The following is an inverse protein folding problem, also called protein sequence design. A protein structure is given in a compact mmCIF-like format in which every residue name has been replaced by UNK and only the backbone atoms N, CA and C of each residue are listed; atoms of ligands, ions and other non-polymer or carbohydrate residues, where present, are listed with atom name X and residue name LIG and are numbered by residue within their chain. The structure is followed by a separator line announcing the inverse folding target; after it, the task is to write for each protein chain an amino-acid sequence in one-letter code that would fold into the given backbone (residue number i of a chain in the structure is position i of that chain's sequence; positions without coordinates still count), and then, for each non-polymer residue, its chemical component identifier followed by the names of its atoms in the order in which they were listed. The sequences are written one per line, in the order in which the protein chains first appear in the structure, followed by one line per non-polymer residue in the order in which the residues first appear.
data_IF_770881056684
#
_entry.id   IF_770881056684
#
_cell.length_a   1.000
_cell.length_b   1.000
_cell.length_c   1.000
_cell.angle_alpha   90.00
_cell.angle_beta   90.00
_cell.angle_gamma   90.00
#
_symmetry.space_group_name_H-M   'P 1'
#
loop_
_entity.id
_entity.type
_entity.pdbx_description
1 polymer ?
#
# COMPACT_ATOMS: atom_id res chain seq x y z
N UNK A 1 7.72 -20.24 -4.75
CA UNK A 1 6.36 -20.21 -5.74
C UNK A 1 6.75 -19.68 -6.92
N UNK A 2 6.13 -19.79 -8.10
CA UNK A 2 6.50 -19.07 -9.02
C UNK A 2 6.13 -18.53 -9.82
N UNK A 3 6.51 -17.28 -10.23
CA UNK A 3 5.68 -16.08 -10.73
C UNK A 3 5.61 -16.35 -12.64
N UNK A 4 4.70 -16.33 -13.01
CA UNK A 4 4.36 -16.19 -14.59
C UNK A 4 3.46 -15.08 -15.49
N UNK A 5 3.66 -14.96 -16.44
CA UNK A 5 2.73 -13.68 -16.93
C UNK A 5 1.17 -14.34 -16.91
N UNK A 6 1.13 -15.08 -16.90
CA UNK A 6 -0.54 -15.72 -16.66
C UNK A 6 -1.04 -15.99 -15.37
N UNK A 7 -0.04 -15.94 -14.37
CA UNK A 7 -0.31 -15.92 -12.83
C UNK A 7 -0.72 -14.70 -12.48
N UNK A 8 -0.22 -13.65 -13.25
CA UNK A 8 -0.68 -12.03 -12.89
C UNK A 8 -1.45 -11.85 -13.56
N UNK A 9 -2.10 -12.32 -14.74
CA UNK A 9 -3.19 -11.31 -15.74
C UNK A 9 -4.49 -12.45 -14.97
N UNK A 10 -4.27 -13.55 -14.17
CA UNK A 10 -5.44 -14.53 -13.46
C UNK A 10 -5.83 -13.11 -12.32
N UNK A 11 -4.84 -12.27 -12.04
CA UNK A 11 -5.51 -11.39 -10.82
C UNK A 11 -6.11 -10.29 -11.33
N UNK A 12 -6.48 -10.36 -12.51
CA UNK A 12 -7.33 -9.00 -13.18
C UNK A 12 -7.04 -7.84 -12.87
N UNK A 13 -5.69 -7.46 -13.15
CA UNK A 13 -4.75 -6.60 -12.97
C UNK A 13 -5.23 -5.52 -13.68
N UNK A 14 -4.94 -4.38 -13.16
CA UNK A 14 -5.58 -2.74 -13.96
C UNK A 14 -4.57 -2.68 -15.35
N UNK A 15 -5.76 -1.78 -16.23
CA UNK A 15 -5.50 -1.98 -17.63
C UNK A 15 -3.67 -1.83 -18.28
N UNK A 16 -3.41 -0.89 -16.99
CA UNK A 16 -1.93 -0.80 -17.32
C UNK A 16 -0.69 -1.25 -17.49
N UNK A 17 -1.29 -3.19 -16.75
CA UNK A 17 -0.58 -4.22 -16.35
C UNK A 17 -0.95 -4.76 -18.00
N UNK A 18 -0.07 -4.27 -18.95
CA UNK A 18 -0.59 -5.30 -20.31
C UNK A 18 0.20 -6.70 -19.94
N UNK A 19 0.02 -7.88 -20.89
CA UNK A 19 0.96 -8.24 -20.86
C UNK A 19 2.40 -8.10 -21.52
N UNK A 20 2.32 -7.27 -22.08
CA UNK A 20 4.08 -6.85 -22.51
C UNK A 20 4.41 -6.30 -21.82
N UNK A 21 3.79 -5.51 -20.68
CA UNK A 21 4.31 -5.21 -19.56
C UNK A 21 5.16 -6.09 -19.29
N UNK A 22 3.98 -6.86 -18.36
CA UNK A 22 4.41 -8.36 -17.70
C UNK A 22 5.45 -8.85 -18.13
N UNK A 23 5.40 -9.61 -19.22
CA UNK A 23 6.36 -9.77 -20.05
C UNK A 23 7.90 -9.29 -20.11
N UNK A 24 8.03 -7.73 -20.49
CA UNK A 24 9.11 -7.21 -19.88
C UNK A 24 9.56 -7.07 -19.32
N UNK A 25 9.14 -7.12 -17.83
CA UNK A 25 9.13 -7.30 -16.06
C UNK A 25 9.97 -8.75 -15.72
N UNK A 26 9.31 -9.99 -16.56
CA UNK A 26 9.75 -11.25 -15.86
C UNK A 26 10.75 -11.84 -17.28
N UNK A 27 10.88 -11.33 -18.50
CA UNK A 27 11.58 -12.45 -19.07
C UNK A 27 12.76 -12.03 -19.33
N UNK A 28 14.28 -11.46 -18.93
CA UNK A 28 15.37 -11.22 -18.63
C UNK A 28 15.74 -12.28 -17.88
N UNK A 29 14.38 -13.56 -17.10
CA UNK A 29 14.87 -14.63 -15.90
C UNK A 29 14.01 -15.61 -16.92
N UNK A 30 13.97 -15.86 -17.80
CA UNK A 30 13.37 -16.94 -18.26
C UNK A 30 11.96 -17.35 -17.70
N UNK A 31 11.17 -16.05 -17.74
CA UNK A 31 9.79 -16.27 -17.54
C UNK A 31 9.57 -17.30 -15.57
N UNK A 32 10.25 -17.32 -15.07
CA UNK A 32 10.26 -17.93 -13.52
C UNK A 32 11.32 -17.24 -12.88
N UNK A 33 10.19 -16.27 -11.92
CA UNK A 33 11.06 -15.62 -10.91
C UNK A 33 10.38 -16.27 -9.70
N UNK A 34 11.40 -17.12 -8.43
CA UNK A 34 11.27 -17.32 -7.77
C UNK A 34 10.55 -16.03 -6.82
N UNK A 35 9.24 -16.17 -5.73
CA UNK A 35 9.01 -14.89 -5.26
C UNK A 35 10.22 -14.11 -4.29
N UNK A 36 11.04 -14.96 -3.67
CA UNK A 36 12.08 -14.74 -2.53
C UNK A 36 13.12 -13.93 -3.19
N UNK A 37 13.06 -13.99 -5.02
CA UNK A 37 14.35 -13.56 -5.80
C UNK A 37 13.54 -12.13 -6.11
N UNK A 38 12.58 -11.72 -5.81
CA UNK A 38 11.89 -10.38 -6.02
C UNK A 38 12.91 -9.24 -5.68
N UNK A 39 13.12 -9.82 -3.99
CA UNK A 39 13.86 -8.70 -3.08
C UNK A 39 15.45 -8.36 -4.21
N UNK A 40 16.38 -9.10 -4.95
CA UNK A 40 17.42 -8.59 -5.45
C UNK A 40 17.55 -8.49 -7.17
N UNK A 41 16.00 -8.33 -7.56
CA UNK A 41 15.32 -8.18 -9.15
C UNK A 41 15.59 -7.24 -9.51
N UNK A 42 16.05 -6.89 -10.79
CA UNK A 42 16.26 -5.26 -11.78
C UNK A 42 14.88 -4.99 -11.36
N UNK A 43 13.73 -5.48 -11.00
CA UNK A 43 11.98 -4.96 -10.92
C UNK A 43 12.22 -3.64 -10.67
N UNK A 44 11.81 -2.95 -11.46
CA UNK A 44 11.93 -1.36 -10.38
C UNK A 44 10.88 -1.76 -8.94
N UNK A 45 11.02 -1.19 -7.82
CA UNK A 45 10.39 -0.82 -6.78
C UNK A 45 8.92 -0.99 -6.81
N UNK A 46 8.37 0.28 -7.63
CA UNK A 46 7.05 0.01 -7.59
C UNK A 46 6.35 -1.28 -8.58
N UNK A 47 7.04 -1.71 -9.27
CA UNK A 47 6.19 -2.80 -9.60
C UNK A 47 6.37 -4.15 -8.96
N UNK A 48 7.12 -4.53 -8.32
CA UNK A 48 7.72 -5.88 -7.11
C UNK A 48 6.68 -5.79 -6.78
N UNK A 49 5.83 -5.13 -5.73
CA UNK A 49 4.80 -5.07 -4.84
C UNK A 49 3.79 -6.12 -5.91
N UNK A 50 2.99 -5.11 -6.91
CA UNK A 50 2.20 -5.86 -7.72
C UNK A 50 2.26 -7.50 -8.29
N UNK A 51 3.58 -7.90 -8.59
CA UNK A 51 4.25 -8.91 -9.22
C UNK A 51 3.69 -9.89 -7.83
N UNK A 52 4.57 -9.38 -6.72
CA UNK A 52 4.57 -10.54 -5.54
C UNK A 52 3.27 -10.81 -4.99
N UNK A 53 2.46 -9.83 -4.59
CA UNK A 53 0.84 -10.10 -4.30
C UNK A 53 0.43 -10.77 -5.29
N UNK A 54 0.78 -11.17 -6.80
CA UNK A 54 -0.34 -12.48 -7.21
C UNK A 54 0.33 -13.06 -7.41
N UNK A 55 1.23 -13.82 -6.29
CA UNK A 55 1.72 -15.23 -5.81
C UNK A 55 0.80 -15.02 -4.68
N UNK A 56 0.30 -14.46 -4.03
CA UNK A 56 -0.64 -14.52 -2.85
C UNK A 56 -1.59 -15.00 -2.87
N UNK A 57 -2.42 -15.66 -2.12
CA UNK A 57 -4.24 -16.24 -2.02
C UNK A 57 -4.72 -15.11 -1.75
N UNK A 58 -5.65 -14.98 -1.55
CA UNK A 58 -6.93 -13.46 -1.35
C UNK A 58 -6.74 -13.37 0.10
N UNK A 59 -6.68 -14.35 1.16
CA UNK A 59 -6.37 -14.30 2.73
C UNK A 59 -4.75 -13.60 2.75
N UNK A 60 -3.94 -14.24 1.73
CA UNK A 60 -2.46 -13.58 2.39
C UNK A 60 -2.65 -12.19 1.92
N UNK A 61 -2.98 -11.98 0.83
CA UNK A 61 -3.04 -10.51 0.35
C UNK A 61 -3.54 -9.90 1.10
N UNK A 62 -4.82 -10.10 1.63
CA UNK A 62 -5.41 -9.08 2.73
C UNK A 62 -4.47 -8.71 4.05
N UNK A 63 -4.36 -9.79 4.64
CA UNK A 63 -3.30 -9.74 5.74
C UNK A 63 -2.16 -9.05 5.67
N UNK A 64 -1.26 -9.09 3.78
CA UNK A 64 -0.18 -8.32 3.63
C UNK A 64 -0.63 -6.74 3.76
N UNK A 65 -2.01 -6.24 3.03
CA UNK A 65 -2.39 -5.00 3.15
C UNK A 65 -2.74 -4.59 4.73
N UNK A 66 -3.18 -5.18 5.47
CA UNK A 66 -3.48 -5.19 6.76
C UNK A 66 -1.82 -4.79 7.34
N UNK A 67 -1.09 -5.45 7.07
CA UNK A 67 1.16 -4.89 7.96
C UNK A 67 1.10 -4.28 6.96
N UNK A 68 0.87 -3.55 5.65
CA UNK A 68 0.89 -2.32 5.28
C UNK A 68 0.41 -0.83 5.56
N UNK A 69 -0.78 -0.97 6.31
CA UNK A 69 -1.97 -0.38 6.90
C UNK A 69 -1.19 -0.01 8.21
N UNK A 70 -1.07 -0.75 9.13
CA UNK A 70 -0.99 -0.33 10.35
C UNK A 70 0.68 0.08 10.59
N UNK A 71 1.50 -0.22 9.32
CA UNK A 71 3.07 0.21 9.55
C UNK A 71 2.92 1.77 8.94
N UNK A 72 1.88 1.80 8.08
CA UNK A 72 1.42 3.51 7.56
C UNK A 72 0.92 4.40 8.80
N UNK A 73 -0.09 3.64 9.60
CA UNK A 73 -0.93 4.55 10.81
C UNK A 73 0.20 4.43 11.88
N UNK A 74 1.32 3.26 12.22
CA UNK A 74 1.85 3.63 13.55
C UNK A 74 3.10 4.36 13.15
N UNK A 75 3.31 4.77 11.95
CA UNK A 75 4.47 5.77 11.28
C UNK A 75 4.14 7.04 12.00
N UNK A 76 2.51 7.23 10.92
CA UNK A 76 2.31 8.77 11.54
C UNK A 76 2.01 8.77 13.28
N UNK A 77 1.44 7.59 13.79
CA UNK A 77 1.21 8.09 14.82
C UNK A 77 2.81 8.21 16.04
N UNK A 78 3.80 7.61 15.62
CA UNK A 78 5.30 8.38 15.83
C UNK A 78 5.83 9.62 15.29
N UNK A 79 5.39 9.71 14.68
CA UNK A 79 5.71 11.28 14.20
C UNK A 79 4.73 12.38 15.19
N UNK A 80 3.91 11.60 16.19
CA UNK A 80 2.89 12.49 16.86
C UNK A 80 1.47 13.03 16.29
N UNK A 81 1.06 12.54 15.23
CA UNK A 81 0.15 12.70 14.66
C UNK A 81 -0.89 12.12 15.21
N UNK A 82 -2.31 12.63 15.50
CA UNK A 82 -3.66 11.92 15.96
C UNK A 82 -4.38 11.35 14.90
N UNK A 83 -4.72 9.67 14.95
CA UNK A 83 -5.47 9.20 13.73
C UNK A 83 -6.49 8.94 14.32
N UNK A 84 -7.63 9.17 13.61
CA UNK A 84 -9.02 8.72 13.66
C UNK A 84 -9.19 7.10 14.40
N UNK A 85 -9.77 6.61 15.83
CA UNK A 85 -9.77 5.29 15.62
C UNK A 85 -10.28 4.61 14.72
N UNK A 86 -11.50 5.07 13.60
CA UNK A 86 -12.08 4.59 12.89
C UNK A 86 -11.17 3.72 11.72
N UNK A 87 -10.03 4.37 11.66
CA UNK A 87 -8.67 3.67 10.48
C UNK A 87 -7.92 2.36 11.08
N UNK A 88 -8.02 2.48 12.48
CA UNK A 88 -7.49 1.55 12.87
C UNK A 88 -8.49 0.78 13.30
N UNK A 89 -9.94 0.88 13.37
CA UNK A 89 -11.08 -0.29 13.80
C UNK A 89 -10.76 -1.17 12.30
N UNK A 90 -10.84 -0.31 10.89
CA UNK A 90 -11.09 -0.44 10.02
C UNK A 90 -10.00 -1.67 9.50
N UNK A 91 -9.24 -1.74 10.02
CA UNK A 91 -8.10 -2.79 10.07
C UNK A 91 -8.11 -4.00 10.52
N UNK A 92 -8.39 -3.40 11.70
CA UNK A 92 -8.73 -4.54 12.59
C UNK A 92 -9.43 -5.80 12.22
N UNK A 93 -10.65 -5.01 11.73
CA UNK A 93 -11.91 -5.48 10.91
C UNK A 93 -11.42 -6.44 9.71
N UNK A 94 -10.63 -6.34 8.71
CA UNK A 94 -10.18 -6.12 7.83
C UNK A 94 -9.03 -7.51 7.68
N UNK A 95 -8.32 -7.79 9.05
CA UNK A 95 -7.47 -8.58 9.44
C UNK A 95 -8.35 -9.97 9.43
N UNK A 96 -9.25 -9.42 10.51
CA UNK A 96 -10.22 -10.48 11.09
C UNK A 96 -10.85 -11.34 9.76
N UNK A 97 -11.76 -10.26 8.70
CA UNK A 97 -12.02 -10.59 7.74
C UNK A 97 -11.38 -11.74 7.08
N UNK A 98 -10.02 -11.38 7.14
CA UNK A 98 -8.70 -12.30 6.34
C UNK A 98 -8.78 -13.24 6.61
N UNK A 99 -8.73 -14.12 8.01
CA UNK A 99 -9.26 -15.04 9.13
C UNK A 99 -10.50 -15.62 8.68
N UNK A 100 -11.04 -15.31 8.09
CA UNK A 100 -12.52 -15.59 8.37
C UNK A 100 -13.48 -15.52 9.45
N UNK A 101 -12.79 -14.77 10.28
CA UNK A 101 -13.60 -14.19 11.76
C UNK A 101 -14.42 -13.07 11.74
N UNK A 102 -14.94 -12.49 10.48
CA UNK A 102 -15.72 -11.13 10.33
C UNK A 102 -16.80 -11.49 9.59
N UNK A 103 -18.05 -11.05 9.12
CA UNK A 103 -18.37 -10.93 7.82
C UNK A 103 -18.29 -9.61 6.51
N UNK A 104 -18.94 -9.98 5.80
CA UNK A 104 -18.81 -9.03 4.64
C UNK A 104 -19.56 -7.88 4.99
N UNK A 105 -20.57 -7.85 5.95
CA UNK A 105 -21.39 -6.69 6.68
C UNK A 105 -20.30 -6.05 7.79
N UNK A 106 -19.86 -6.91 8.43
CA UNK A 106 -18.63 -6.42 9.58
C UNK A 106 -17.68 -5.34 8.60
N UNK A 107 -17.33 -5.87 7.66
CA UNK A 107 -16.21 -5.42 6.93
C UNK A 107 -16.57 -4.17 5.88
N UNK A 108 -17.91 -4.31 5.47
CA UNK A 108 -18.49 -3.41 4.77
C UNK A 108 -18.73 -1.31 5.54
N UNK A 109 -19.51 -2.61 7.10
CA UNK A 109 -19.13 -1.35 7.68
C UNK A 109 -18.09 -0.44 8.42
N UNK A 110 -17.45 -1.35 8.84
CA UNK A 110 -15.73 -0.65 9.26
C UNK A 110 -14.94 0.28 7.96
N UNK A 111 -14.95 -0.10 6.77
CA UNK A 111 -14.38 0.32 5.43
C UNK A 111 -15.35 1.68 5.49
N UNK A 112 -16.84 2.04 5.49
CA UNK A 112 -17.83 2.85 5.49
C UNK A 112 -17.18 4.32 6.40
N UNK A 113 -17.12 3.75 7.77
CA UNK A 113 -16.92 4.20 8.86
C UNK A 113 -15.71 4.97 8.63
N UNK A 114 -14.29 4.31 8.44
CA UNK A 114 -12.90 5.05 8.20
C UNK A 114 -12.98 5.83 6.60
N UNK A 115 -13.98 5.46 5.77
CA UNK A 115 -14.10 6.65 4.63
C UNK A 115 -14.63 7.69 5.13
N UNK A 116 -15.44 7.37 5.89
CA UNK A 116 -16.72 8.62 6.55
C UNK A 116 -15.18 9.79 7.32
N UNK A 117 -14.67 9.54 7.99
CA UNK A 117 -13.33 9.67 9.00
C UNK A 117 -12.33 10.64 8.12
N UNK A 118 -11.97 9.94 6.79
CA UNK A 118 -11.43 10.11 6.30
C UNK A 118 -11.46 11.90 5.32
N UNK A 119 -12.65 11.87 4.69
CA UNK A 119 -13.40 12.76 4.52
C UNK A 119 -13.51 14.12 5.18
N UNK A 120 -13.87 13.54 6.70
CA UNK A 120 -14.08 14.74 7.07
C UNK A 120 -12.77 15.14 7.61
N UNK A 121 -12.13 14.60 7.78
CA UNK A 121 -10.61 15.10 8.20
C UNK A 121 -9.97 15.90 6.99
N UNK A 122 -9.96 15.43 6.09
CA UNK A 122 -9.51 16.23 4.39
C UNK A 122 -10.43 16.93 4.35
N UNK A 123 -11.83 17.40 4.62
CA UNK A 123 -12.49 18.64 5.05
C UNK A 123 -11.71 19.77 5.47
N UNK A 124 -11.12 19.18 6.99
CA UNK A 124 -10.86 20.53 7.89
C UNK A 124 -9.36 20.66 7.82
N UNK A 125 -8.84 20.12 7.10
CA UNK A 125 -7.39 20.32 7.00
C UNK A 125 -7.48 21.15 5.20
N UNK A 126 -8.40 21.12 4.24
CA UNK A 126 -8.50 21.99 2.99
C UNK A 126 -9.19 23.06 3.64
N UNK A 127 -10.07 23.08 4.49
CA UNK A 127 -9.97 24.57 5.00
C UNK A 127 -9.19 25.53 5.95
N UNK A 128 -7.84 24.59 6.57
CA UNK A 128 -6.84 25.25 7.33
C UNK A 128 -5.98 25.76 5.98
N UNK A 129 -5.95 24.82 5.33
CA UNK A 129 -5.03 25.50 4.14
C UNK A 129 -4.97 26.61 3.59
N UNK A 130 -6.78 26.98 3.26
CA UNK A 130 -7.10 27.94 2.60
C UNK A 130 -6.91 29.30 3.53
N UNK A 131 -6.83 29.12 5.05
CA UNK A 131 -6.88 30.30 5.66
C UNK A 131 -5.40 30.74 6.06
N UNK A 132 -4.46 29.69 5.99
CA UNK A 132 -3.06 29.88 5.75
C UNK A 132 -2.49 30.28 4.70
N UNK A 133 -3.19 30.02 3.66
CA UNK A 133 -2.79 30.69 1.97
C UNK A 133 -3.00 31.94 1.69
N UNK A 134 -4.57 32.48 2.40
CA UNK A 134 -4.51 33.40 2.65
C UNK A 134 -3.82 34.61 3.28
N UNK A 135 -3.25 33.74 4.31
CA UNK A 135 -2.33 34.79 5.24
C UNK A 135 -0.91 35.16 5.29
N UNK A 136 -0.44 34.15 3.82
CA UNK A 136 1.16 33.83 3.61
C UNK A 136 1.56 33.47 2.37
N UNK A 137 1.04 33.62 1.66
CA UNK A 137 1.40 33.35 0.05
C UNK A 137 2.78 32.78 -0.17
N UNK A 138 3.70 33.70 0.17
CA UNK A 138 5.05 33.64 -0.17
C UNK A 138 5.62 32.24 1.00
N UNK A 139 4.92 31.92 2.39
CA UNK A 139 5.48 31.01 3.00
C UNK A 139 5.35 29.84 1.97
N UNK A 140 4.14 29.50 1.57
CA UNK A 140 3.80 28.12 0.54
C UNK A 140 4.66 27.55 -0.04
N UNK A 141 4.81 28.50 -1.15
CA UNK A 141 6.28 28.23 -2.30
C UNK A 141 7.52 27.41 -1.62
N UNK A 142 8.11 28.38 -0.40
CA UNK A 142 9.63 28.06 -0.12
C UNK A 142 8.58 26.10 0.77
N UNK A 143 7.70 26.31 1.23
CA UNK A 143 7.27 25.15 1.84
C UNK A 143 7.40 24.02 0.87
N UNK A 144 6.14 23.90 -0.48
CA UNK A 144 6.04 22.78 -1.36
C UNK A 144 7.02 22.21 -1.60
N UNK A 145 8.62 23.06 -1.55
CA UNK A 145 9.85 22.22 -2.35
C UNK A 145 10.28 20.96 -1.55
N UNK A 146 10.27 21.34 -0.12
CA UNK A 146 10.87 20.49 1.20
C UNK A 146 10.04 19.33 0.89
N UNK A 147 8.50 19.78 1.10
CA UNK A 147 7.22 18.39 1.55
C UNK A 147 7.77 17.69 0.00
N UNK A 148 8.28 18.29 -1.50
CA UNK A 148 7.75 17.08 -2.13
C UNK A 148 9.17 15.85 -1.71
N UNK A 149 10.39 16.51 -1.23
CA UNK A 149 11.84 15.98 -0.81
C UNK A 149 11.01 15.13 0.52
N UNK A 150 10.57 15.28 1.42
CA UNK A 150 10.15 14.60 2.48
C UNK A 150 8.95 13.71 2.17
N UNK A 151 8.00 13.95 1.12
CA UNK A 151 7.17 12.73 0.61
C UNK A 151 7.81 11.15 -0.19
N UNK A 152 8.91 12.23 -1.00
CA UNK A 152 9.84 11.05 -1.87
C UNK A 152 10.48 10.35 -0.43
N UNK A 153 11.26 10.45 0.46
CA UNK A 153 11.84 9.91 1.79
C UNK A 153 11.03 9.20 2.05
N UNK A 154 9.51 9.48 2.53
CA UNK A 154 8.81 8.94 3.17
C UNK A 154 8.27 7.24 2.63
N UNK A 155 8.01 7.35 0.79
CA UNK A 155 7.37 7.07 0.27
C UNK A 155 8.44 5.83 0.33
N UNK A 156 9.82 6.36 -0.10
CA UNK A 156 11.11 5.08 -0.26
C UNK A 156 10.86 3.94 1.07
N UNK A 157 10.52 4.92 2.05
CA UNK A 157 11.29 4.14 3.40
C UNK A 157 9.54 3.16 3.11
N UNK A 158 8.68 3.07 3.02
CA UNK A 158 7.30 2.63 2.60
C UNK A 158 7.31 1.37 1.87
N UNK A 159 7.92 1.48 0.60
CA UNK A 159 8.33 0.92 -0.14
C UNK A 159 9.42 0.02 0.03
N UNK A 160 10.28 0.49 0.55
CA UNK A 160 11.08 -0.68 1.19
C UNK A 160 10.84 -1.72 2.31
N UNK A 161 10.02 -1.13 3.37
CA UNK A 161 9.34 -2.02 3.78
C UNK A 161 8.28 -2.83 3.64
N UNK A 162 7.23 -2.35 2.89
CA UNK A 162 6.39 -3.22 1.81
C UNK A 162 6.95 -4.24 1.15
N UNK A 163 7.95 -4.07 0.78
CA UNK A 163 8.86 -5.11 0.03
C UNK A 163 9.36 -6.11 0.97
N UNK A 164 10.19 -5.83 1.71
CA UNK A 164 10.45 -6.47 3.20
C UNK A 164 9.40 -7.99 3.91
N UNK A 165 8.38 -6.74 3.89
CA UNK A 165 7.21 -8.11 4.56
C UNK A 165 6.45 -8.41 3.52
N UNK A 166 6.50 -8.27 2.76
CA UNK A 166 6.00 -8.78 0.93
C UNK A 166 6.71 -10.41 0.79
N UNK A 167 7.84 -10.32 1.15
CA UNK A 167 8.98 -11.18 1.36
C UNK A 167 8.92 -12.47 1.97
N UNK A 168 8.64 -11.76 3.02
CA UNK A 168 8.45 -12.66 3.88
C UNK A 168 7.51 -13.64 3.77
N UNK A 169 6.23 -12.61 3.46
CA UNK A 169 4.84 -13.65 3.15
C UNK A 169 5.14 -14.79 1.92
N UNK A 170 6.15 -14.35 1.22
CA UNK A 170 6.44 -15.54 -0.11
C UNK A 170 7.51 -16.21 0.32
N UNK A 171 8.52 -15.98 1.53
CA UNK A 171 9.29 -17.42 1.93
C UNK A 171 8.39 -18.02 3.19
N UNK A 172 7.84 -17.74 3.74
CA UNK A 172 6.92 -18.97 4.71
C UNK A 172 5.53 -19.43 3.50
N UNK A 173 5.75 -19.48 2.38
CA UNK A 173 5.23 -20.18 1.19
C UNK A 173 6.19 -21.79 0.98
N UNK A 174 7.60 -21.55 1.34
CA UNK A 174 8.31 -22.53 0.77
C UNK A 174 8.21 -23.35 1.64
#
# INVERSE_FOLDING_TARGET
MRLTVEKVLETDPCSSWTRERIEALIAPRKYVLHGTALRDSRVPIDDRIWLGIALLDDSRRRLFACDCAEWSLGRERDAGHELDPRSWAAVEVARRYARGEATDEELTAARAAAWAAAWAAAGNSARAAAWDSARNPARTAARDSAWAAARAAAWAAERSWQIERLITYLGAAS
#
